data_IF_932779590993
#
_entry.id   IF_932779590993
#
_cell.length_a   1.000
_cell.length_b   1.000
_cell.length_c   1.000
_cell.angle_alpha   90.00
_cell.angle_beta   90.00
_cell.angle_gamma   90.00
#
_symmetry.space_group_name_H-M   'P 1'
#
loop_
_entity.id
_entity.type
_entity.pdbx_description
1 polymer ?
#
# COMPACT_ATOMS: atom_id res chain seq x y z
N UNK A 1 15.26 21.97 5.65
CA UNK A 1 16.85 21.50 6.07
C UNK A 1 17.74 21.43 5.55
N UNK A 2 18.77 21.88 5.73
CA UNK A 2 19.90 22.06 5.20
C UNK A 2 20.83 20.76 5.09
N UNK A 3 20.58 19.89 6.06
CA UNK A 3 21.36 18.35 6.07
C UNK A 3 20.89 17.71 4.98
N UNK A 4 20.15 17.41 3.76
CA UNK A 4 19.66 17.04 2.88
C UNK A 4 19.30 17.15 2.07
N UNK A 5 19.96 18.78 1.81
CA UNK A 5 19.84 19.57 0.43
C UNK A 5 20.40 18.76 -0.70
N UNK A 6 20.99 17.54 -0.87
CA UNK A 6 21.52 16.63 -1.88
C UNK A 6 20.50 15.28 -1.87
N UNK A 7 19.86 15.82 -1.05
CA UNK A 7 18.40 14.52 -1.28
C UNK A 7 19.34 13.48 -0.31
N UNK A 8 18.07 12.48 -0.22
CA UNK A 8 18.60 10.66 0.59
C UNK A 8 17.96 9.86 0.19
N UNK A 9 17.89 8.39 0.55
CA UNK A 9 17.64 7.34 -0.02
C UNK A 9 16.41 6.70 1.25
N UNK A 10 15.31 6.17 1.30
CA UNK A 10 14.15 5.47 1.73
C UNK A 10 14.65 3.88 1.83
N UNK A 11 14.86 3.47 2.66
CA UNK A 11 14.53 1.78 2.97
C UNK A 11 13.82 1.46 3.74
N UNK A 12 12.59 1.37 2.87
CA UNK A 12 11.34 0.82 3.23
C UNK A 12 11.12 -1.18 3.89
N UNK A 13 10.78 -1.39 5.25
CA UNK A 13 10.34 -2.70 4.76
C UNK A 13 8.84 -3.06 5.59
N UNK A 14 8.60 -3.72 4.43
CA UNK A 14 7.00 -4.35 4.58
C UNK A 14 5.91 -2.91 5.18
N UNK A 15 5.40 -2.67 5.88
CA UNK A 15 4.46 -1.17 6.09
C UNK A 15 4.98 -0.43 5.99
N UNK A 16 6.43 -0.38 6.42
CA UNK A 16 7.19 0.79 5.95
C UNK A 16 7.33 1.87 4.67
N UNK A 17 7.38 0.70 3.64
CA UNK A 17 6.93 1.19 2.07
C UNK A 17 5.90 1.94 2.14
N UNK A 18 4.45 1.75 2.94
CA UNK A 18 3.31 3.16 2.52
C UNK A 18 3.53 4.06 2.68
N UNK A 19 4.51 4.06 4.12
CA UNK A 19 5.02 5.38 5.04
C UNK A 19 6.05 6.29 3.78
N UNK A 20 6.77 5.48 3.77
CA UNK A 20 8.49 5.87 2.42
C UNK A 20 7.43 6.54 0.96
N UNK A 21 6.59 5.69 0.45
CA UNK A 21 5.30 6.48 -0.47
C UNK A 21 5.28 7.65 -0.21
N UNK A 22 4.34 7.37 0.87
CA UNK A 22 3.78 8.57 1.65
C UNK A 22 4.52 9.73 1.63
N UNK A 23 5.93 9.57 2.00
CA UNK A 23 6.76 10.97 2.20
C UNK A 23 7.14 11.49 0.55
N UNK A 24 7.23 10.64 -0.15
CA UNK A 24 7.55 10.57 -1.69
C UNK A 24 6.61 11.57 -2.46
N UNK A 25 5.20 10.96 -2.32
CA UNK A 25 4.12 11.31 -2.59
C UNK A 25 3.34 12.81 -2.32
N UNK A 26 3.39 12.18 -0.93
CA UNK A 26 2.07 13.89 -0.25
C UNK A 26 3.16 14.56 -0.19
N UNK A 27 4.26 14.60 0.53
CA UNK A 27 5.51 15.95 1.48
C UNK A 27 5.33 16.98 -0.11
N UNK A 28 5.08 18.33 -0.08
CA UNK A 28 5.41 19.04 -0.48
C UNK A 28 6.50 19.81 -0.01
N UNK A 29 7.71 20.32 -0.79
CA UNK A 29 8.73 21.18 -0.13
C UNK A 29 10.02 20.31 0.31
N UNK A 30 9.67 19.02 0.68
CA UNK A 30 10.37 18.36 1.32
C UNK A 30 12.00 18.03 0.24
N UNK A 31 13.33 17.45 1.27
CA UNK A 31 14.11 17.23 0.72
C UNK A 31 14.00 16.17 -0.32
N UNK A 32 14.70 15.97 -1.90
CA UNK A 32 14.61 15.01 -2.87
C UNK A 32 14.92 13.90 -2.25
N UNK A 33 13.91 12.58 -2.21
CA UNK A 33 14.18 11.27 -2.19
C UNK A 33 14.73 10.87 -3.68
N UNK A 34 16.00 10.42 -3.34
CA UNK A 34 17.13 9.59 -4.68
C UNK A 34 16.39 8.42 -5.38
N UNK A 35 16.23 7.50 -4.29
CA UNK A 35 16.22 6.46 -4.34
C UNK A 35 15.15 5.88 -3.13
N UNK A 36 14.26 4.62 -3.88
CA UNK A 36 13.04 4.31 -2.81
C UNK A 36 13.54 2.07 -3.01
N UNK A 37 14.86 1.86 -2.03
CA UNK A 37 14.35 0.07 -1.86
C UNK A 37 13.76 -0.37 -0.79
N UNK A 38 12.29 -1.12 -1.33
CA UNK A 38 11.14 -1.53 -1.03
C UNK A 38 11.85 -3.33 -0.58
N UNK A 39 12.09 -3.84 0.22
CA UNK A 39 11.49 -4.93 0.69
C UNK A 39 10.02 -5.22 1.56
N UNK A 40 9.65 -6.17 0.94
CA UNK A 40 7.91 -6.60 0.98
C UNK A 40 7.16 -5.68 0.99
N UNK A 41 7.05 -4.24 0.20
CA UNK A 41 6.26 -3.28 0.21
C UNK A 41 4.77 -3.71 -0.30
N UNK A 42 3.73 -3.68 0.33
CA UNK A 42 2.51 -3.98 0.30
C UNK A 42 1.85 -2.45 -0.74
N UNK A 43 2.47 -2.61 -2.09
CA UNK A 43 2.00 -1.49 -2.69
C UNK A 43 0.96 -1.13 -3.66
N UNK A 44 0.16 -2.48 -3.73
CA UNK A 44 -1.24 -2.57 -4.94
C UNK A 44 -1.86 -2.88 -3.33
N UNK A 45 -1.73 -3.03 -2.22
CA UNK A 45 -2.37 -3.21 -0.78
C UNK A 45 -2.19 -4.75 -0.78
N UNK A 46 -3.07 -5.07 0.67
CA UNK A 46 -3.81 -6.41 0.85
C UNK A 46 -4.45 -6.68 1.27
N UNK A 47 -5.18 -8.21 0.48
CA UNK A 47 -6.64 -8.65 0.69
C UNK A 47 -7.09 -9.15 1.64
N UNK A 48 -6.05 -9.21 2.64
CA UNK A 48 -6.24 -10.15 4.01
C UNK A 48 -5.74 -9.26 5.57
N UNK A 49 -6.30 -9.41 6.18
CA UNK A 49 -5.98 -8.73 7.23
C UNK A 49 -4.68 -9.26 8.82
N UNK A 50 -3.52 -9.28 8.19
CA UNK A 50 -2.43 -9.46 8.92
C UNK A 50 -2.82 -9.81 10.45
N UNK A 51 -3.88 -9.49 10.90
CA UNK A 51 -3.74 -9.19 12.63
C UNK A 51 -4.28 -10.85 13.45
N UNK A 52 -4.08 -11.76 12.42
CA UNK A 52 -5.07 -12.63 12.99
C UNK A 52 -3.78 -13.85 12.15
N UNK A 53 -3.30 -14.96 13.85
CA UNK A 53 -2.93 -15.96 14.17
C UNK A 53 -3.69 -17.27 13.91
N UNK A 54 -3.83 -18.60 14.12
CA UNK A 54 -4.21 -19.73 13.57
C UNK A 54 -5.51 -19.90 15.21
N UNK A 55 -5.76 -18.63 15.99
CA UNK A 55 -6.82 -18.90 16.82
C UNK A 55 -7.97 -19.08 16.39
N UNK A 56 -9.03 -19.44 17.62
CA UNK A 56 -10.66 -19.74 17.15
C UNK A 56 -10.94 -18.22 17.34
N UNK A 57 -10.54 -17.20 17.86
CA UNK A 57 -11.12 -15.74 18.15
C UNK A 57 -10.95 -14.78 16.55
N UNK A 58 -9.79 -15.12 15.78
CA UNK A 58 -9.47 -14.88 14.92
C UNK A 58 -10.46 -14.92 13.26
N UNK A 59 -11.18 -16.35 13.73
CA UNK A 59 -12.16 -16.57 12.80
C UNK A 59 -13.21 -15.69 12.73
N UNK A 60 -13.63 -15.45 14.05
CA UNK A 60 -14.94 -14.64 13.93
C UNK A 60 -15.13 -13.35 14.30
N UNK A 61 -13.71 -12.87 14.45
CA UNK A 61 -13.25 -11.11 14.29
C UNK A 61 -13.01 -11.12 12.64
N UNK A 62 -13.06 -11.65 11.79
CA UNK A 62 -12.56 -11.75 10.10
C UNK A 62 -13.53 -10.98 9.67
N UNK A 63 -14.90 -11.70 10.27
CA UNK A 63 -15.85 -10.86 9.44
C UNK A 63 -16.55 -9.91 9.72
N UNK A 64 -16.63 -9.52 10.94
CA UNK A 64 -17.18 -8.33 11.69
C UNK A 64 -16.23 -6.47 11.16
N UNK A 65 -14.52 -7.00 11.42
CA UNK A 65 -13.65 -6.39 10.78
C UNK A 65 -13.42 -6.65 9.30
N UNK A 66 -13.69 -6.99 8.71
CA UNK A 66 -14.23 -6.59 7.06
C UNK A 66 -15.39 -5.74 6.54
N UNK A 67 -16.49 -5.92 7.39
CA UNK A 67 -17.24 -4.97 7.02
C UNK A 67 -17.37 -3.74 7.87
N UNK A 68 -16.25 -3.33 8.70
CA UNK A 68 -15.92 -2.55 9.57
C UNK A 68 -14.77 -1.54 9.07
N UNK A 69 -14.11 -2.39 8.22
CA UNK A 69 -12.21 -2.01 8.01
C UNK A 69 -11.92 -0.81 7.27
N UNK A 70 -13.28 -0.33 6.31
CA UNK A 70 -13.56 1.14 6.25
C UNK A 70 -14.27 2.10 6.98
N UNK A 71 -14.46 1.86 8.13
CA UNK A 71 -14.99 2.91 8.88
C UNK A 71 -14.01 3.86 9.35
N UNK A 72 -14.43 5.09 9.47
CA UNK A 72 -13.68 6.19 9.78
C UNK A 72 -12.98 5.90 11.27
N UNK A 73 -13.56 5.18 12.16
CA UNK A 73 -12.89 4.70 13.45
C UNK A 73 -11.93 4.09 13.26
N UNK A 74 -11.92 2.98 12.12
CA UNK A 74 -11.10 1.77 12.16
C UNK A 74 -9.85 2.55 11.24
N UNK A 75 -10.37 3.24 10.27
CA UNK A 75 -9.50 4.03 9.37
C UNK A 75 -8.71 4.51 10.13
N UNK A 76 -8.29 5.23 11.54
CA UNK A 76 -8.20 6.71 12.27
C UNK A 76 -7.08 6.00 13.17
N UNK A 77 -7.24 4.78 13.54
CA UNK A 77 -6.96 4.10 14.33
C UNK A 77 -5.96 2.62 13.97
N UNK A 78 -6.06 2.26 12.56
CA UNK A 78 -5.62 1.00 12.70
C UNK A 78 -4.81 1.58 11.34
N UNK A 79 -2.83 1.22 11.49
CA UNK A 79 -2.97 1.41 10.59
C UNK A 79 -2.71 0.65 8.88
N UNK A 80 -2.67 -1.09 9.83
CA UNK A 80 -3.10 -1.67 8.32
C UNK A 80 -4.02 -1.40 7.44
N UNK A 81 -5.43 -0.75 7.95
CA UNK A 81 -6.60 -0.88 7.21
C UNK A 81 -6.59 0.41 6.11
N UNK A 82 -4.96 0.92 6.47
CA UNK A 82 -4.69 2.32 5.23
C UNK A 82 -4.50 1.68 3.95
N UNK A 83 -4.24 0.41 3.98
CA UNK A 83 -4.07 -0.16 2.65
C UNK A 83 -4.34 -1.66 3.00
N UNK A 84 -5.48 -1.92 3.70
CA UNK A 84 -6.07 -3.30 2.62
C UNK A 84 -7.17 -3.02 1.65
N UNK A 85 -7.56 -3.84 0.61
CA UNK A 85 -8.23 -3.83 -0.80
C UNK A 85 -8.46 -4.79 -0.77
N UNK A 86 -9.72 -4.99 -0.17
CA UNK A 86 -10.53 -6.41 -0.45
C UNK A 86 -10.99 -6.29 -2.12
N UNK A 87 -10.51 -7.43 -2.58
CA UNK A 87 -10.93 -7.38 -4.06
C UNK A 87 -12.67 -7.25 -4.10
N UNK A 88 -13.28 -7.84 -3.67
CA UNK A 88 -14.62 -8.20 -4.15
C UNK A 88 -15.12 -7.01 -2.79
N UNK A 89 -14.64 -5.99 -2.37
CA UNK A 89 -15.62 -4.96 -1.81
C UNK A 89 -14.86 -3.67 -2.46
N UNK A 90 -14.47 -3.49 -3.74
CA UNK A 90 -13.56 -2.40 -4.27
C UNK A 90 -14.48 -0.97 -3.89
N UNK A 91 -15.76 -1.03 -4.23
CA UNK A 91 -16.50 -0.04 -3.90
C UNK A 91 -16.56 0.53 -2.55
N UNK A 92 -16.41 -0.19 -1.48
CA UNK A 92 -16.65 0.54 -0.15
C UNK A 92 -14.90 0.50 -0.18
N UNK A 93 -13.73 -0.38 -0.48
CA UNK A 93 -12.24 -0.09 -0.28
C UNK A 93 -12.09 1.80 -0.95
N UNK A 94 -12.53 2.23 -2.21
CA UNK A 94 -12.58 3.81 -2.88
C UNK A 94 -13.41 4.78 -2.48
N UNK A 95 -14.22 4.16 -1.32
CA UNK A 95 -14.56 5.35 -0.70
C UNK A 95 -14.62 5.45 0.81
N UNK A 96 -13.44 4.25 1.50
CA UNK A 96 -13.62 4.32 2.62
C UNK A 96 -11.99 4.54 3.59
N UNK A 97 -11.69 3.71 2.44
CA UNK A 97 -9.41 3.56 2.50
C UNK A 97 -9.03 4.96 2.34
N UNK A 98 -8.04 5.32 3.19
CA UNK A 98 -8.09 6.61 3.47
C UNK A 98 -6.89 6.89 2.70
N UNK A 99 -6.64 5.93 2.59
CA UNK A 99 -4.39 6.25 2.15
C UNK A 99 -4.14 5.31 0.99
N UNK A 100 -4.29 3.88 0.90
CA UNK A 100 -3.68 3.30 -0.69
C UNK A 100 -4.56 3.97 -2.15
N UNK A 101 -6.08 4.55 -2.00
CA UNK A 101 -6.25 4.84 -2.51
C UNK A 101 -5.99 6.08 -3.50
N UNK A 102 -5.76 6.94 -2.83
CA UNK A 102 -4.89 8.31 -2.54
C UNK A 102 -3.77 8.29 -3.29
N UNK A 103 -2.85 7.60 -2.43
CA UNK A 103 -1.27 6.96 -2.86
C UNK A 103 -1.41 6.22 -4.23
N UNK A 104 -1.84 5.69 -4.12
CA UNK A 104 -2.42 4.73 -6.10
C UNK A 104 -2.81 5.49 -7.32
N UNK A 105 -2.90 6.70 -6.69
CA UNK A 105 -4.15 7.49 -7.73
C UNK A 105 -5.76 6.73 -8.12
N UNK A 106 -5.99 5.72 -7.63
CA UNK A 106 -7.34 5.36 -7.69
C UNK A 106 -8.49 6.23 -7.47
N UNK A 107 -8.29 7.38 -6.31
CA UNK A 107 -8.99 8.16 -6.40
C UNK A 107 -8.38 9.98 -6.07
N UNK A 108 -9.27 10.66 -6.72
CA UNK A 108 -8.70 12.11 -6.57
C UNK A 108 -7.11 12.42 -7.25
N UNK A 109 -6.47 11.78 -8.43
CA UNK A 109 -5.80 12.04 -9.05
C UNK A 109 -4.87 12.95 -9.24
N UNK A 110 -3.71 12.92 -9.14
CA UNK A 110 -2.51 13.74 -8.57
C UNK A 110 -1.78 13.71 -9.93
N UNK A 111 -1.54 14.61 -10.54
CA UNK A 111 -0.47 14.57 -11.18
C UNK A 111 1.31 14.91 -10.54
N UNK A 112 0.86 15.80 -9.62
CA UNK A 112 2.35 15.86 -8.69
C UNK A 112 2.54 14.67 -7.70
N UNK A 113 1.86 13.75 -7.50
CA UNK A 113 2.22 12.32 -6.47
C UNK A 113 2.70 11.62 -8.08
N UNK A 114 2.12 11.86 -9.05
CA UNK A 114 2.99 10.59 -10.26
C UNK A 114 4.44 11.27 -10.51
N UNK A 115 4.15 12.58 -11.07
CA UNK A 115 5.67 13.07 -11.19
C UNK A 115 6.64 12.99 -10.35
N UNK A 116 6.40 13.38 -8.86
CA UNK A 116 7.24 12.46 -7.72
C UNK A 116 7.94 11.44 -7.60
N UNK A 117 6.59 10.46 -7.43
CA UNK A 117 7.55 9.41 -7.61
C UNK A 117 8.12 8.72 -9.29
N UNK A 118 7.82 9.36 -9.70
CA UNK A 118 8.43 9.33 -11.17
C UNK A 118 9.60 9.91 -11.40
N UNK A 119 10.38 10.74 -9.87
CA UNK A 119 11.46 11.31 -9.77
C UNK A 119 12.61 10.43 -9.42
N UNK A 120 11.86 9.82 -8.92
CA UNK A 120 13.23 8.34 -7.76
C UNK A 120 14.49 8.28 -9.33
N UNK A 121 15.29 7.97 -8.91
CA UNK A 121 16.20 7.65 -9.65
C UNK A 121 16.56 6.17 -9.69
N UNK A 122 16.47 5.55 -8.39
CA UNK A 122 15.99 3.80 -8.34
C UNK A 122 15.04 3.84 -7.45
N UNK A 123 13.83 3.03 -8.44
CA UNK A 123 12.96 2.25 -7.85
C UNK A 123 13.13 0.53 -7.41
N UNK A 124 13.91 -0.23 -6.38
CA UNK A 124 14.41 -1.29 -6.27
C UNK A 124 12.87 -2.01 -5.38
N UNK A 125 12.73 -2.88 -5.97
CA UNK A 125 11.54 -3.91 -4.91
C UNK A 125 11.29 -5.02 -5.25
N UNK A 126 11.82 -5.49 -3.98
CA UNK A 126 12.31 -6.81 -3.23
C UNK A 126 10.89 -7.68 -3.01
N UNK A 127 10.74 -8.58 -3.44
CA UNK A 127 9.38 -9.57 -3.05
C UNK A 127 10.05 -10.68 -2.14
N UNK A 128 9.74 -11.39 -1.36
CA UNK A 128 10.26 -12.39 -0.78
C UNK A 128 9.05 -13.48 -1.32
N UNK A 129 9.95 -14.80 -2.04
CA UNK A 129 9.25 -15.81 -2.65
C UNK A 129 8.47 -16.69 -2.00
N UNK A 130 8.87 -16.96 -0.83
CA UNK A 130 7.71 -17.33 0.62
C UNK A 130 7.09 -16.60 1.30
N UNK A 131 6.78 -15.31 1.16
CA UNK A 131 5.36 -14.50 1.66
C UNK A 131 4.62 -15.34 2.05
N UNK A 132 4.14 -15.22 3.36
CA UNK A 132 2.57 -15.66 3.60
C UNK A 132 1.72 -14.49 4.20
N UNK A 133 2.84 -13.27 4.56
CA UNK A 133 1.98 -12.21 4.83
C UNK A 133 1.59 -11.59 4.52
N UNK A 134 1.75 -11.20 3.28
CA UNK A 134 1.19 -10.12 1.95
C UNK A 134 0.44 -11.22 1.38
N UNK A 135 -0.93 -10.82 1.67
CA UNK A 135 -2.12 -11.77 0.39
C UNK A 135 -2.07 -10.39 0.09
N UNK A 136 -1.94 -10.91 -1.79
CA UNK A 136 -0.86 -11.37 -2.06
C UNK A 136 0.13 -11.08 -2.27
N UNK A 137 1.60 -11.96 -2.24
CA UNK A 137 2.82 -10.93 -2.25
C UNK A 137 3.58 -10.73 -2.90
N UNK A 138 2.78 -10.93 -4.67
CA UNK A 138 2.73 -10.13 -5.40
C UNK A 138 2.78 -8.31 -5.56
N UNK A 139 1.92 -8.04 -4.27
CA UNK A 139 1.81 -6.71 -3.89
C UNK A 139 3.18 -6.11 -4.28
N UNK A 140 4.21 -6.42 -3.69
CA UNK A 140 5.60 -6.03 -3.42
C UNK A 140 6.25 -5.66 -4.82
N UNK A 141 5.36 -6.06 -6.20
CA UNK A 141 5.94 -5.22 -7.74
C UNK A 141 4.80 -4.98 -7.95
N UNK A 142 3.65 -4.67 -7.67
CA UNK A 142 2.33 -3.45 -7.75
C UNK A 142 1.18 -4.76 -8.06
N UNK A 143 1.45 -6.33 -7.89
CA UNK A 143 0.53 -6.78 -8.83
C UNK A 143 -0.53 -7.08 -7.56
N UNK A 144 -1.80 -7.39 -7.91
CA UNK A 144 -2.99 -7.67 -7.62
C UNK A 144 -3.69 -8.48 -7.96
N UNK A 145 -4.74 -8.70 -7.11
CA UNK A 145 -6.48 -9.36 -7.56
C UNK A 145 -6.78 -8.51 -8.28
N UNK A 146 -7.73 -9.31 -9.47
CA UNK A 146 -8.80 -8.16 -10.49
C UNK A 146 -10.03 -7.69 -9.38
N UNK A 147 -10.20 -6.88 -9.68
CA UNK A 147 -11.38 -6.10 -9.20
C UNK A 147 -12.95 -7.15 -9.02
N UNK A 148 -13.37 -7.63 -8.19
CA UNK A 148 -14.55 -8.98 -7.87
C UNK A 148 -13.94 -10.18 -7.90
N UNK A 149 -12.82 -10.26 -7.48
CA UNK A 149 -12.16 -11.86 -7.70
C UNK A 149 -10.46 -11.68 -6.83
N UNK A 150 -10.69 -13.21 -5.93
CA UNK A 150 -9.59 -13.47 -5.52
C UNK A 150 -9.05 -14.61 -6.26
N UNK A 151 -9.04 -14.30 -7.69
CA UNK A 151 -8.38 -15.23 -8.78
C UNK A 151 -6.94 -14.86 -9.23
N UNK A 152 -6.87 -15.23 -10.43
CA UNK A 152 -4.90 -15.41 -10.40
C UNK A 152 -4.85 -13.81 -10.42
N UNK A 153 -3.55 -13.82 -9.60
CA UNK A 153 -3.11 -12.51 -9.70
C UNK A 153 -2.60 -11.44 -10.82
N UNK A 154 -2.67 -10.14 -10.90
CA UNK A 154 -2.10 -9.81 -12.52
C UNK A 154 -1.01 -9.08 -11.84
N UNK A 155 0.00 -8.72 -12.93
CA UNK A 155 1.04 -8.38 -12.84
C UNK A 155 0.83 -6.94 -12.59
N UNK A 156 1.75 -5.86 -12.44
CA UNK A 156 1.36 -4.25 -12.35
C UNK A 156 1.22 -3.53 -13.61
N UNK A 157 -0.30 -2.80 -12.99
CA UNK A 157 -0.80 -2.17 -14.21
C UNK A 157 -0.25 -1.33 -14.60
N UNK A 158 -0.19 -0.81 -15.69
CA UNK A 158 0.64 0.24 -16.37
C UNK A 158 0.26 1.61 -16.09
N UNK A 159 -0.76 1.89 -15.55
CA UNK A 159 -1.31 3.58 -15.13
C UNK A 159 -1.27 3.58 -13.30
N UNK A 160 -0.43 2.74 -12.49
CA UNK A 160 0.03 2.46 -11.20
C UNK A 160 0.99 3.72 -11.15
N UNK A 161 0.93 4.55 -10.01
CA UNK A 161 1.17 5.96 -10.39
C UNK A 161 1.06 7.09 -11.19
#
# INVERSE_FOLDING_TARGET
MSELSEGYNIIGLSQGNMVGRGVIEFCDDGPPVRNLISLAGPHAGIASIPLCGSGIWCILEDSLLKLAIYSNFIQAHLAPAGYIKIPTDIANYRKGCKFLPVLNNEVHRNSTYKKRFASLENLVLIMFEKDEILVPKQTSWFGYYPDGSFSTVLPAQKDIS
#
